data_IF_657629788044
#
_entry.id   IF_657629788044
#
_cell.length_a   1.000
_cell.length_b   1.000
_cell.length_c   1.000
_cell.angle_alpha   90.00
_cell.angle_beta   90.00
_cell.angle_gamma   90.00
#
_symmetry.space_group_name_H-M   'P 1'
#
loop_
_entity.id
_entity.type
_entity.pdbx_description
1 polymer ?
#
# COMPACT_ATOMS: atom_id res chain seq x y z
N UNK A 1 8.47 16.61 28.69
CA UNK A 1 9.31 17.06 27.53
C UNK A 1 8.27 16.42 26.12
N UNK A 2 7.42 17.19 25.55
CA UNK A 2 6.62 17.27 24.50
C UNK A 2 7.83 17.40 23.25
N UNK A 3 7.31 16.19 22.38
CA UNK A 3 8.06 16.38 20.87
C UNK A 3 8.10 17.61 20.08
N UNK A 4 9.80 17.30 20.16
CA UNK A 4 9.89 19.27 19.15
C UNK A 4 9.25 18.93 18.46
N UNK A 5 9.12 17.63 17.37
CA UNK A 5 8.72 17.40 15.91
C UNK A 5 7.24 16.24 15.55
N UNK A 6 7.27 16.74 14.67
CA UNK A 6 5.77 15.97 14.70
C UNK A 6 5.96 15.44 13.11
N UNK A 7 5.30 14.19 12.38
CA UNK A 7 5.13 14.25 11.53
C UNK A 7 3.15 13.89 10.98
N UNK A 8 2.80 14.78 10.18
CA UNK A 8 1.27 14.63 9.81
C UNK A 8 1.18 13.78 8.45
N UNK A 9 0.66 12.67 8.00
CA UNK A 9 0.06 11.84 6.76
C UNK A 9 -1.23 12.26 6.57
N UNK A 10 -1.23 12.60 5.00
CA UNK A 10 -2.92 12.88 4.81
C UNK A 10 -2.95 13.17 3.21
N UNK A 11 -4.53 13.37 3.39
CA UNK A 11 -4.73 12.93 1.96
C UNK A 11 -5.58 14.55 1.49
N UNK A 12 -4.91 15.76 0.68
CA UNK A 12 -5.76 16.45 0.34
C UNK A 12 -6.27 16.55 -1.11
N UNK A 13 -7.64 16.71 -1.33
CA UNK A 13 -8.78 16.66 -2.22
C UNK A 13 -8.86 17.61 -2.67
N UNK A 14 -8.83 18.16 -4.02
CA UNK A 14 -9.23 19.62 -5.16
C UNK A 14 -9.50 19.24 -6.58
N UNK A 15 -10.01 20.03 -6.60
CA UNK A 15 -9.96 20.50 -8.38
C UNK A 15 -9.14 21.54 -9.11
N UNK A 16 -8.38 21.05 -9.73
CA UNK A 16 -7.23 22.06 -10.70
C UNK A 16 -8.35 22.97 -11.26
N UNK A 17 -7.40 23.88 -12.46
CA UNK A 17 -7.72 24.75 -12.94
C UNK A 17 -8.55 24.40 -14.56
N UNK A 18 -8.04 22.75 -14.55
CA UNK A 18 -8.29 22.15 -15.70
C UNK A 18 -9.90 21.29 -15.45
N UNK A 19 -9.80 21.59 -14.35
CA UNK A 19 -11.35 20.70 -14.17
C UNK A 19 -11.11 18.92 -13.58
N UNK A 20 -9.69 19.12 -13.50
CA UNK A 20 -9.72 17.82 -12.56
C UNK A 20 -9.62 17.53 -11.33
N UNK A 21 -10.01 16.25 -11.18
CA UNK A 21 -10.05 15.81 -9.39
C UNK A 21 -8.91 15.12 -9.45
N UNK A 22 -7.79 16.13 -8.27
CA UNK A 22 -6.77 15.33 -8.00
C UNK A 22 -6.46 15.21 -6.46
N UNK A 23 -5.65 14.25 -5.95
CA UNK A 23 -5.61 14.04 -4.74
C UNK A 23 -4.61 13.36 -4.57
N UNK A 24 -3.74 14.74 -3.82
CA UNK A 24 -2.41 14.29 -3.09
C UNK A 24 -2.34 14.12 -1.71
N UNK A 25 -1.78 12.76 -1.64
CA UNK A 25 -1.02 12.38 -0.36
C UNK A 25 -0.08 12.28 -0.03
N UNK A 26 0.84 13.09 0.74
CA UNK A 26 1.93 13.62 1.55
C UNK A 26 1.70 13.13 3.05
N UNK A 27 3.50 13.28 3.31
CA UNK A 27 3.81 13.22 5.11
C UNK A 27 4.48 14.72 4.80
N UNK A 28 4.26 15.46 6.08
CA UNK A 28 4.30 16.38 6.24
C UNK A 28 5.39 16.28 7.97
N UNK A 29 6.03 16.90 7.74
CA UNK A 29 7.10 17.15 8.55
C UNK A 29 7.02 18.36 9.66
N UNK A 30 6.55 18.78 10.75
CA UNK A 30 6.23 19.86 11.60
C UNK A 30 7.61 20.01 13.08
N UNK A 31 7.82 21.26 12.79
CA UNK A 31 9.00 21.60 14.21
C UNK A 31 8.03 22.77 14.74
N UNK A 32 8.11 22.28 16.08
CA UNK A 32 7.25 23.07 17.85
C UNK A 32 8.41 24.08 18.00
N UNK A 33 8.27 25.39 17.78
CA UNK A 33 9.56 26.52 18.31
C UNK A 33 8.26 27.16 18.69
N UNK A 34 8.95 27.44 20.20
CA UNK A 34 8.49 28.41 21.11
C UNK A 34 7.43 28.67 20.91
N UNK A 35 6.59 27.49 21.64
CA UNK A 35 4.88 27.49 21.64
C UNK A 35 4.21 27.14 20.24
N UNK A 36 4.68 27.66 19.06
CA UNK A 36 4.02 26.74 17.50
C UNK A 36 4.63 26.41 16.64
N UNK A 37 3.68 25.55 15.89
CA UNK A 37 3.90 24.59 15.28
C UNK A 37 4.39 25.13 14.22
N UNK A 38 5.59 25.01 13.31
CA UNK A 38 5.71 25.44 11.98
C UNK A 38 6.29 24.18 10.81
N UNK A 39 5.38 24.40 9.50
CA UNK A 39 5.61 23.29 8.70
C UNK A 39 7.15 23.66 8.48
N UNK A 40 8.04 22.21 8.03
CA UNK A 40 9.54 22.12 7.88
C UNK A 40 9.78 21.34 6.29
N UNK A 41 9.15 20.80 5.93
CA UNK A 41 9.04 20.10 4.76
C UNK A 41 7.57 19.02 4.33
N UNK A 42 7.67 18.45 3.17
CA UNK A 42 6.51 18.24 2.95
C UNK A 42 6.82 16.59 1.65
N UNK A 43 6.76 15.55 1.44
CA UNK A 43 7.15 14.33 0.85
C UNK A 43 5.97 14.00 0.27
N UNK A 44 5.78 13.47 -0.84
CA UNK A 44 4.69 12.51 -1.43
C UNK A 44 4.93 10.69 -0.86
N UNK A 45 3.98 10.74 -0.26
CA UNK A 45 3.19 9.75 0.35
C UNK A 45 3.48 8.82 -0.43
N UNK A 46 4.26 7.78 -1.14
CA UNK A 46 4.01 6.88 -1.87
C UNK A 46 3.61 5.94 -1.27
N UNK A 47 2.26 5.08 -1.82
CA UNK A 47 1.83 3.93 -1.08
C UNK A 47 2.75 2.88 -1.57
N UNK A 48 3.20 2.35 -0.75
CA UNK A 48 4.11 1.30 -0.26
C UNK A 48 3.40 -0.47 -0.75
N UNK A 49 3.55 -0.51 -2.18
CA UNK A 49 2.89 -2.11 -2.74
C UNK A 49 2.90 -2.84 -1.48
N UNK A 50 1.68 -3.67 -1.12
CA UNK A 50 1.13 -4.45 -0.64
C UNK A 50 2.39 -5.55 -1.02
N UNK A 51 2.95 -6.16 -0.06
CA UNK A 51 3.91 -7.12 0.09
C UNK A 51 3.41 -8.18 0.26
N UNK A 52 2.33 -9.36 -0.60
CA UNK A 52 2.24 -10.53 0.41
C UNK A 52 3.40 -11.03 1.36
N UNK A 53 3.32 -11.06 2.85
CA UNK A 53 4.40 -12.07 3.33
C UNK A 53 4.37 -13.81 3.09
N UNK A 54 3.30 -14.29 2.65
CA UNK A 54 3.05 -14.98 2.40
C UNK A 54 4.29 -15.78 1.48
N UNK A 55 4.98 -17.14 1.21
CA UNK A 55 5.56 -17.34 0.68
C UNK A 55 4.72 -18.16 -0.89
N UNK A 56 5.22 -17.46 -2.09
CA UNK A 56 4.43 -17.84 -3.04
C UNK A 56 5.02 -19.52 -3.49
N UNK A 57 3.61 -20.03 -3.13
CA UNK A 57 3.55 -21.68 -3.80
C UNK A 57 3.76 -21.44 -4.98
N UNK A 58 4.91 -22.32 -5.56
CA UNK A 58 5.16 -22.66 -6.77
C UNK A 58 4.03 -23.65 -7.47
N UNK A 59 3.54 -23.30 -8.78
CA UNK A 59 2.77 -23.94 -9.46
C UNK A 59 2.90 -25.78 -9.18
N UNK A 60 4.44 -26.31 -9.42
CA UNK A 60 4.38 -27.41 -9.20
C UNK A 60 4.93 -28.32 -8.09
N UNK A 61 4.76 -27.21 -6.68
CA UNK A 61 5.29 -27.59 -5.27
C UNK A 61 3.56 -28.21 -4.59
N UNK A 62 3.89 -29.09 -3.67
CA UNK A 62 2.66 -29.57 -2.82
C UNK A 62 2.01 -28.54 -2.46
N UNK A 63 0.32 -28.83 -2.64
CA UNK A 63 -0.24 -27.96 -2.33
C UNK A 63 -0.45 -27.76 -0.65
N UNK A 64 -0.71 -26.49 -0.16
CA UNK A 64 -0.58 -25.79 1.35
C UNK A 64 -2.07 -26.33 1.90
N UNK A 65 -3.41 -26.97 1.03
CA UNK A 65 -4.10 -27.83 1.95
C UNK A 65 -3.92 -29.15 2.41
N UNK A 66 -3.08 -29.70 2.82
CA UNK A 66 -2.51 -31.14 2.82
C UNK A 66 -3.11 -31.91 1.66
N UNK A 67 -3.53 -32.07 0.99
CA UNK A 67 -3.86 -32.93 -0.06
C UNK A 67 -2.96 -33.96 -0.79
N UNK A 68 -1.84 -33.38 -0.36
CA UNK A 68 -0.48 -33.76 -1.18
C UNK A 68 -0.47 -34.28 -2.77
N UNK A 69 -1.17 -33.32 -3.28
CA UNK A 69 -1.04 -33.02 -4.83
C UNK A 69 -0.09 -32.16 -5.33
N UNK A 70 0.11 -31.19 -6.62
CA UNK A 70 0.85 -30.01 -6.69
C UNK A 70 -0.01 -29.18 -6.83
N UNK A 71 0.16 -28.20 -6.43
CA UNK A 71 -1.09 -27.38 -6.23
C UNK A 71 -1.50 -26.66 -7.41
N UNK A 72 -0.87 -26.79 -8.71
CA UNK A 72 -2.00 -26.40 -9.86
C UNK A 72 -3.10 -27.34 -10.09
N UNK A 73 -2.56 -28.94 -9.66
CA UNK A 73 -3.78 -29.88 -9.68
C UNK A 73 -4.75 -30.10 -8.57
N UNK A 74 -4.64 -29.00 -7.99
CA UNK A 74 -5.56 -28.62 -6.36
C UNK A 74 -6.01 -27.53 -6.24
N UNK A 75 -5.55 -26.88 -5.76
CA UNK A 75 -5.95 -25.31 -5.02
C UNK A 75 -5.66 -23.99 -5.89
N UNK A 76 -4.53 -24.28 -6.69
CA UNK A 76 -3.74 -23.77 -7.91
C UNK A 76 -4.46 -23.90 -9.37
N UNK A 77 -5.85 -24.75 -9.68
CA UNK A 77 -6.57 -24.71 -10.37
C UNK A 77 -7.19 -23.58 -10.95
N UNK A 78 -6.95 -22.85 -11.56
CA UNK A 78 -7.71 -21.91 -12.44
C UNK A 78 -8.66 -22.54 -13.30
N UNK A 79 -9.81 -22.32 -12.65
CA UNK A 79 -10.91 -22.41 -13.12
C UNK A 79 -10.49 -22.19 -15.26
N UNK A 80 -10.49 -23.34 -15.61
CA UNK A 80 -10.11 -23.44 -17.23
C UNK A 80 -10.81 -23.97 -18.09
N UNK A 81 -11.72 -22.97 -18.71
CA UNK A 81 -12.20 -22.76 -20.47
C UNK A 81 -13.39 -23.52 -20.18
N UNK A 82 -14.51 -23.71 -20.46
CA UNK A 82 -15.11 -24.18 -21.85
C UNK A 82 -14.37 -24.45 -22.84
N UNK A 83 -14.47 -25.48 -23.39
CA UNK A 83 -13.87 -25.98 -24.98
C UNK A 83 -14.02 -27.05 -25.27
N UNK A 84 -15.37 -27.56 -26.02
CA UNK A 84 -15.84 -28.21 -26.33
C UNK A 84 -17.76 -29.33 -26.33
#
# INVERSE_FOLDING_TARGET
PGDSQGIIEFIARYTNSDGEDIEHHEKALFQFVKGRWYFVDGAPARQEPFVRDDEKVGRNDLCPCGSGKKYKKCCGKAAGAEAS
#
